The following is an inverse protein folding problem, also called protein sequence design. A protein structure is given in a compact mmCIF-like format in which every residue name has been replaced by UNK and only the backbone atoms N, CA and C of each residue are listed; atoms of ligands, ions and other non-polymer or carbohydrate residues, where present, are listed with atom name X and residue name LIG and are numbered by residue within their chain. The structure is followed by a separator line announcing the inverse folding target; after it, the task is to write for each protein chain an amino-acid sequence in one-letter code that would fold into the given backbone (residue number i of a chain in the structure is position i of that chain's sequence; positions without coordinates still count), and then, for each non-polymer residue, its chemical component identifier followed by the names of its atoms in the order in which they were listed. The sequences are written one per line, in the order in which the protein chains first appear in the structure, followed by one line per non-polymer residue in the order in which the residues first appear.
data_IF_047416412336
#
_entry.id   IF_047416412336
#
_cell.length_a   1.000
_cell.length_b   1.000
_cell.length_c   1.000
_cell.angle_alpha   90.00
_cell.angle_beta   90.00
_cell.angle_gamma   90.00
#
_symmetry.space_group_name_H-M   'P 1'
#
loop_
_entity.id
_entity.type
_entity.pdbx_description
1 polymer ?
#
# COMPACT_ATOMS: atom_id res chain seq x y z
N UNK A 1 -2.46 -17.03 -22.89
CA UNK A 1 -2.75 -18.09 -22.19
C UNK A 1 -2.65 -18.27 -20.64
N UNK A 2 -1.23 -18.58 -20.01
CA UNK A 2 -1.22 -18.32 -18.66
C UNK A 2 -1.30 -16.96 -18.19
N UNK A 3 -1.25 -15.93 -18.69
CA UNK A 3 -1.72 -14.43 -18.03
C UNK A 3 -3.29 -14.45 -17.82
N UNK A 4 -3.64 -15.03 -18.80
CA UNK A 4 -5.33 -15.00 -18.40
C UNK A 4 -5.68 -15.95 -17.36
N UNK A 5 -5.09 -17.12 -17.69
CA UNK A 5 -5.56 -18.25 -16.69
C UNK A 5 -5.18 -17.87 -14.89
N UNK A 6 -4.05 -16.98 -14.62
CA UNK A 6 -3.59 -16.57 -13.42
C UNK A 6 -4.71 -15.38 -12.87
N UNK A 7 -4.87 -14.45 -13.95
CA UNK A 7 -5.68 -13.76 -13.85
C UNK A 7 -7.11 -13.71 -12.92
N UNK A 8 -7.59 -14.56 -13.58
CA UNK A 8 -8.92 -15.75 -13.16
C UNK A 8 -8.67 -16.30 -11.87
N UNK A 9 -7.75 -17.07 -11.90
CA UNK A 9 -7.53 -17.78 -10.20
C UNK A 9 -7.40 -16.74 -9.26
N UNK A 10 -6.92 -15.81 -9.56
CA UNK A 10 -6.13 -14.38 -8.59
C UNK A 10 -7.98 -14.04 -8.13
N UNK A 11 -8.55 -13.39 -9.25
CA UNK A 11 -9.99 -13.21 -9.25
C UNK A 11 -10.91 -14.07 -8.20
N UNK A 12 -11.04 -15.48 -8.82
CA UNK A 12 -11.92 -16.03 -8.08
C UNK A 12 -11.15 -16.26 -6.88
N UNK A 13 -10.13 -16.57 -6.16
CA UNK A 13 -10.04 -16.40 -4.82
C UNK A 13 -9.78 -15.54 -4.23
N UNK A 14 -9.77 -14.37 -4.39
CA UNK A 14 -9.96 -13.18 -3.78
C UNK A 14 -11.23 -12.84 -3.71
N UNK A 15 -12.10 -12.71 -4.99
CA UNK A 15 -13.60 -13.07 -5.12
C UNK A 15 -14.06 -13.64 -2.96
N UNK A 16 -13.73 -15.14 -3.29
CA UNK A 16 -14.02 -15.89 -2.38
C UNK A 16 -13.94 -15.91 -1.21
N UNK A 17 -12.76 -15.37 -0.72
CA UNK A 17 -12.22 -14.76 0.30
C UNK A 17 -13.62 -13.14 0.70
N UNK A 18 -13.16 -12.22 -0.19
CA UNK A 18 -14.01 -11.37 0.31
C UNK A 18 -15.62 -11.55 0.33
N UNK A 19 -16.09 -12.51 -0.68
CA UNK A 19 -17.67 -13.02 -0.05
C UNK A 19 -17.85 -13.59 1.11
N UNK A 20 -16.56 -14.60 1.89
CA UNK A 20 -16.76 -15.43 2.92
C UNK A 20 -16.42 -14.42 3.86
N UNK A 21 -15.31 -13.37 4.10
CA UNK A 21 -15.37 -12.30 5.38
C UNK A 21 -16.90 -11.10 5.12
N UNK A 22 -17.22 -10.85 3.88
CA UNK A 22 -18.48 -10.03 4.00
C UNK A 22 -19.44 -10.61 4.52
N UNK A 23 -19.77 -12.11 4.21
CA UNK A 23 -20.88 -12.14 5.01
C UNK A 23 -20.32 -12.61 6.58
N UNK A 24 -19.41 -13.05 7.01
CA UNK A 24 -19.15 -13.71 8.46
C UNK A 24 -18.78 -12.40 9.14
N UNK A 25 -18.32 -11.00 8.60
CA UNK A 25 -17.86 -9.66 9.40
C UNK A 25 -19.53 -8.52 9.03
N UNK A 26 -19.77 -8.60 7.84
CA UNK A 26 -20.16 -7.39 7.72
C UNK A 26 -21.81 -7.63 7.61
N UNK A 27 -22.31 -9.09 7.41
CA UNK A 27 -23.50 -9.75 7.72
C UNK A 27 -24.38 -8.83 6.38
N UNK A 28 -25.22 -9.70 6.06
CA UNK A 28 -25.83 -9.88 4.38
C UNK A 28 -26.68 -8.90 4.57
N UNK A 29 -27.32 -8.33 5.88
CA UNK A 29 -28.47 -7.11 5.89
C UNK A 29 -27.64 -5.88 5.50
N UNK A 30 -26.63 -5.56 6.05
CA UNK A 30 -26.18 -4.05 5.70
C UNK A 30 -25.97 -4.09 4.06
N UNK A 31 -25.25 -5.16 3.86
CA UNK A 31 -24.61 -4.91 2.36
C UNK A 31 -26.12 -4.73 1.22
N UNK A 32 -27.02 -5.25 1.52
CA UNK A 32 -28.60 -5.25 1.06
C UNK A 32 -29.18 -3.79 1.06
N UNK A 33 -28.94 -3.17 2.21
CA UNK A 33 -29.06 -1.82 2.78
C UNK A 33 -28.05 -0.87 1.94
N UNK A 34 -26.52 -1.23 2.33
CA UNK A 34 -25.84 -0.25 1.13
C UNK A 34 -26.13 -0.01 -0.16
N UNK A 35 -26.20 -1.03 -0.58
CA UNK A 35 -26.33 -1.44 -2.18
C UNK A 35 -27.71 -0.38 -2.69
N UNK A 36 -29.02 -0.48 -1.74
CA UNK A 36 -30.06 -0.12 -2.27
C UNK A 36 -29.74 1.35 -2.33
N UNK A 37 -29.00 2.06 -1.12
CA UNK A 37 -28.55 3.49 -0.78
C UNK A 37 -27.54 4.10 -1.61
N UNK A 38 -26.87 3.04 -2.81
CA UNK A 38 -25.91 3.60 -3.39
C UNK A 38 -25.19 4.82 -3.72
N UNK A 39 -26.50 5.23 -4.02
CA UNK A 39 -25.83 6.95 -5.41
C UNK A 39 -25.64 7.96 -4.09
N UNK A 40 -26.53 8.36 -3.01
CA UNK A 40 -26.18 9.28 -1.81
C UNK A 40 -24.57 8.91 -1.58
N UNK A 41 -24.41 7.61 -1.07
CA UNK A 41 -23.12 6.77 -0.94
C UNK A 41 -21.60 7.48 -1.47
N UNK A 42 -22.08 7.24 -2.73
CA UNK A 42 -20.95 7.24 -3.95
C UNK A 42 -20.80 8.73 -4.11
N UNK A 43 -22.11 9.67 -3.84
CA UNK A 43 -21.64 10.68 -4.02
C UNK A 43 -20.92 11.57 -2.62
N UNK A 44 -20.91 10.98 -1.57
CA UNK A 44 -20.68 11.51 -0.56
C UNK A 44 -18.75 11.27 -0.27
N UNK A 45 -18.22 10.01 -1.32
CA UNK A 45 -17.19 9.66 -1.33
C UNK A 45 -16.42 10.19 -2.86
N UNK A 46 -17.43 10.85 -3.53
CA UNK A 46 -16.96 11.63 -4.59
C UNK A 46 -15.39 12.32 -4.63
N UNK A 47 -15.14 13.07 -3.98
CA UNK A 47 -14.01 13.93 -3.66
C UNK A 47 -12.73 13.21 -3.86
N UNK A 48 -12.80 12.69 -2.55
CA UNK A 48 -11.92 11.24 -2.18
C UNK A 48 -11.86 11.04 -2.97
N UNK A 49 -12.42 10.08 -4.12
CA UNK A 49 -12.20 9.31 -5.07
C UNK A 49 -11.74 9.95 -6.26
N UNK A 50 -11.84 11.11 -6.58
CA UNK A 50 -11.26 12.03 -7.40
C UNK A 50 -10.25 12.17 -7.02
N UNK A 51 -9.76 12.43 -5.60
CA UNK A 51 -8.18 12.90 -5.46
C UNK A 51 -7.42 11.76 -5.33
N UNK A 52 -8.12 10.33 -4.75
CA UNK A 52 -7.14 9.05 -5.12
C UNK A 52 -6.72 8.64 -6.88
N UNK A 53 -8.07 8.87 -7.61
CA UNK A 53 -8.35 8.44 -9.00
C UNK A 53 -6.83 9.57 -9.76
N UNK A 54 -7.55 11.29 -9.36
CA UNK A 54 -6.22 11.95 -9.87
C UNK A 54 -4.66 11.24 -9.79
N UNK A 55 -4.28 10.94 -8.80
CA UNK A 55 -2.76 10.54 -8.06
C UNK A 55 -2.66 9.57 -8.72
N UNK A 56 -3.75 7.94 -8.85
CA UNK A 56 -3.08 7.09 -9.88
C UNK A 56 -3.03 7.52 -10.92
N UNK A 57 -3.54 8.65 -11.95
CA UNK A 57 -4.12 9.30 -12.80
C UNK A 57 -2.17 9.38 -13.88
N UNK A 58 -2.15 10.80 -12.65
CA UNK A 58 -1.14 11.33 -12.45
C UNK A 58 0.64 10.22 -12.30
N UNK A 59 0.44 9.17 -11.62
CA UNK A 59 1.53 8.09 -11.84
C UNK A 59 1.48 7.85 -13.29
N UNK A 60 0.13 7.01 -13.77
CA UNK A 60 0.03 6.55 -14.80
C UNK A 60 0.80 7.13 -16.03
N UNK A 61 0.73 8.59 -15.61
CA UNK A 61 1.20 9.55 -17.20
C UNK A 61 2.37 10.04 -17.13
N UNK A 62 2.99 9.94 -16.01
CA UNK A 62 4.06 10.66 -15.76
C UNK A 62 5.32 9.52 -15.23
N UNK A 63 5.20 7.98 -15.59
CA UNK A 63 5.92 6.80 -14.75
C UNK A 63 7.50 6.95 -16.19
N UNK A 64 7.35 7.23 -16.96
CA UNK A 64 8.05 7.07 -18.19
C UNK A 64 8.89 8.25 -17.96
N UNK A 65 8.45 9.76 -17.27
CA UNK A 65 9.40 10.59 -17.30
C UNK A 65 10.03 10.95 -16.37
N UNK A 66 9.31 9.99 -15.18
CA UNK A 66 9.69 9.64 -13.39
C UNK A 66 10.77 9.02 -13.85
N UNK A 67 10.73 7.47 -14.10
CA UNK A 67 11.99 6.75 -14.50
C UNK A 67 13.15 7.34 -15.34
N UNK A 68 12.79 8.65 -16.27
CA UNK A 68 13.97 9.26 -16.71
C UNK A 68 14.69 9.95 -15.96
N UNK A 69 14.09 10.55 -15.51
CA UNK A 69 14.66 12.20 -14.46
C UNK A 69 15.27 11.20 -12.88
N UNK A 70 14.92 9.83 -12.68
CA UNK A 70 15.75 9.19 -11.86
C UNK A 70 16.60 8.80 -11.70
N UNK A 71 17.07 7.63 -13.32
CA UNK A 71 17.83 7.82 -13.72
C UNK A 71 18.95 8.79 -14.02
N UNK A 72 19.33 9.98 -14.41
CA UNK A 72 19.68 11.08 -14.86
C UNK A 72 20.26 11.88 -13.90
N UNK A 73 19.43 12.42 -13.01
CA UNK A 73 19.57 13.37 -12.51
C UNK A 73 19.55 13.13 -10.88
N UNK A 74 19.23 12.39 -10.12
CA UNK A 74 19.11 12.24 -8.53
C UNK A 74 19.66 11.09 -8.21
N UNK A 75 20.19 10.13 -9.17
CA UNK A 75 21.51 9.13 -8.44
C UNK A 75 21.96 8.91 -7.20
N UNK A 76 20.76 8.71 -5.84
CA UNK A 76 20.58 8.66 -4.82
C UNK A 76 20.15 7.38 -4.99
N UNK A 77 21.44 6.51 -4.33
CA UNK A 77 21.24 5.16 -4.81
C UNK A 77 21.44 5.12 -2.61
N UNK A 78 20.52 4.65 -2.30
CA UNK A 78 19.81 4.30 -0.52
C UNK A 78 20.42 3.01 -0.45
N UNK A 79 20.61 1.96 -1.08
CA UNK A 79 20.68 0.17 -1.13
C UNK A 79 21.62 0.23 -0.31
N UNK A 80 23.06 0.75 0.14
CA UNK A 80 24.26 0.67 0.51
C UNK A 80 23.68 0.89 1.94
N UNK A 81 22.62 1.96 2.20
CA UNK A 81 22.61 2.57 3.76
C UNK A 81 21.22 1.05 4.24
N UNK A 82 20.35 1.17 3.62
CA UNK A 82 19.31 0.06 3.69
C UNK A 82 20.17 -1.37 4.27
N UNK A 83 21.28 -1.81 3.24
CA UNK A 83 22.00 -3.03 3.71
C UNK A 83 22.75 -2.96 5.25
N UNK A 84 23.64 -2.02 4.95
CA UNK A 84 24.10 -1.44 6.24
C UNK A 84 23.26 -1.80 7.17
N UNK A 85 21.78 -1.08 7.50
CA UNK A 85 21.39 -1.19 9.19
C UNK A 85 20.76 -2.63 8.86
N UNK A 86 20.44 -3.29 7.86
CA UNK A 86 20.24 -4.76 8.03
C UNK A 86 20.66 -5.35 8.80
N UNK A 87 22.54 -5.25 8.39
CA UNK A 87 23.30 -5.81 9.04
C UNK A 87 24.05 -5.66 10.13
N UNK A 88 23.53 -4.31 10.62
CA UNK A 88 23.64 -4.17 12.19
C UNK A 88 22.36 -4.40 13.23
N UNK A 89 20.98 -4.88 12.50
CA UNK A 89 20.06 -4.97 13.20
C UNK A 89 20.25 -6.95 13.15
N UNK A 90 21.12 -7.71 13.21
CA UNK A 90 21.09 -8.95 12.97
C UNK A 90 20.67 -9.48 11.71
N UNK A 91 20.83 -8.99 10.68
CA UNK A 91 20.51 -9.39 9.30
C UNK A 91 19.32 -10.09 9.07
N UNK A 92 18.18 -9.49 9.86
CA UNK A 92 16.61 -9.92 9.82
C UNK A 92 16.35 -10.83 8.39
N UNK A 93 16.52 -10.40 7.59
CA UNK A 93 16.08 -10.81 5.90
C UNK A 93 16.96 -12.32 5.78
N UNK A 94 18.02 -12.42 6.50
CA UNK A 94 18.83 -13.95 6.32
C UNK A 94 18.03 -15.02 7.10
N UNK A 95 17.88 -14.11 8.61
CA UNK A 95 17.32 -14.94 9.78
C UNK A 95 16.05 -15.58 9.01
N UNK A 96 15.36 -14.80 8.35
CA UNK A 96 13.98 -15.08 8.12
C UNK A 96 13.70 -16.30 6.73
N UNK A 97 14.97 -16.25 5.95
CA UNK A 97 15.14 -17.26 4.72
C UNK A 97 15.83 -18.16 5.40
N UNK A 98 16.49 -18.17 7.00
CA UNK A 98 17.00 -19.52 7.28
C UNK A 98 15.52 -20.40 7.72
N UNK A 99 14.85 -19.99 8.27
CA UNK A 99 13.30 -21.27 8.37
C UNK A 99 12.37 -21.54 6.62
N UNK A 100 13.53 -21.14 5.92
CA UNK A 100 12.50 -21.62 4.53
C UNK A 100 12.20 -23.23 4.42
N UNK A 101 10.95 -23.53 4.20
CA UNK A 101 10.34 -24.77 4.01
C UNK A 101 9.58 -24.89 2.78
N UNK A 102 9.12 -26.05 2.38
CA UNK A 102 8.52 -25.25 0.88
C UNK A 102 6.82 -25.11 1.29
N UNK A 103 6.81 -25.61 2.65
CA UNK A 103 5.23 -24.95 3.34
C UNK A 103 4.80 -23.41 3.61
N UNK A 104 6.25 -23.51 4.44
CA UNK A 104 6.52 -21.59 4.68
C UNK A 104 6.62 -20.91 3.58
N UNK A 105 7.09 -21.45 2.73
CA UNK A 105 7.10 -20.78 1.04
C UNK A 105 5.82 -20.49 0.24
N UNK A 106 5.18 -21.32 0.35
CA UNK A 106 4.12 -21.23 -0.31
C UNK A 106 2.94 -20.33 0.34
N UNK A 107 2.91 -20.95 2.02
CA UNK A 107 2.16 -19.41 2.82
C UNK A 107 2.61 -18.04 2.71
N UNK A 108 3.69 -17.96 2.18
CA UNK A 108 4.19 -16.41 1.94
C UNK A 108 3.83 -15.76 0.68
N UNK A 109 3.92 -16.34 -0.12
CA UNK A 109 3.36 -16.51 -1.29
C UNK A 109 1.74 -16.31 -1.64
N UNK A 110 1.66 -16.96 -1.16
CA UNK A 110 0.00 -17.14 -0.71
C UNK A 110 -0.87 -15.78 0.34
N UNK A 111 0.15 -15.49 0.92
CA UNK A 111 -0.04 -13.85 1.82
C UNK A 111 0.18 -12.56 0.56
N UNK A 112 1.12 -12.41 0.31
CA UNK A 112 1.94 -11.59 -0.60
C UNK A 112 1.20 -11.81 -2.11
N UNK A 113 -0.04 -12.39 -2.41
CA UNK A 113 -0.50 -12.12 -4.04
C UNK A 113 -1.93 -12.04 -3.27
N UNK A 114 -2.36 -12.81 -2.61
CA UNK A 114 -4.01 -13.40 -2.71
C UNK A 114 -4.29 -12.22 -0.87
N UNK A 115 -3.54 -12.81 -0.19
CA UNK A 115 -3.53 -11.88 1.12
C UNK A 115 -4.03 -10.64 1.18
N UNK A 116 -2.77 -10.19 0.33
CA UNK A 116 -2.34 -8.48 -0.05
C UNK A 116 -3.60 -7.69 -0.81
N UNK A 117 -3.99 -8.46 -1.66
CA UNK A 117 -4.98 -8.22 -2.52
C UNK A 117 -6.57 -8.17 -1.80
N UNK A 118 -6.72 -8.84 -0.64
CA UNK A 118 -7.80 -9.13 -0.31
C UNK A 118 -7.56 -8.09 0.77
N UNK A 119 -6.50 -7.99 1.98
CA UNK A 119 -6.48 -7.25 2.91
C UNK A 119 -6.88 -5.50 2.31
N UNK A 120 -6.28 -4.91 1.14
CA UNK A 120 -6.43 -3.88 0.49
C UNK A 120 -8.11 -3.71 0.09
N UNK A 121 -8.97 -4.58 -0.84
CA UNK A 121 -10.04 -4.67 -1.14
C UNK A 121 -10.97 -4.51 -0.03
N UNK A 122 -11.08 -5.45 1.00
CA UNK A 122 -11.88 -5.68 2.27
C UNK A 122 -12.37 -4.36 2.94
N UNK A 123 -12.02 -3.52 3.22
CA UNK A 123 -12.17 -2.43 4.34
C UNK A 123 -13.12 -1.53 3.22
N UNK A 124 -12.87 -1.44 1.96
CA UNK A 124 -13.86 -0.90 0.93
C UNK A 124 -15.11 -1.01 0.74
N UNK A 125 -15.39 -2.63 1.03
CA UNK A 125 -16.76 -3.17 1.31
C UNK A 125 -17.41 -3.14 2.30
N UNK A 126 -16.34 -3.09 3.55
CA UNK A 126 -16.93 -3.18 4.82
C UNK A 126 -17.23 -1.53 5.54
N UNK A 127 -16.07 -0.43 5.14
CA UNK A 127 -16.58 0.85 5.55
C UNK A 127 -17.94 1.38 4.51
N UNK A 128 -17.93 0.51 3.12
CA UNK A 128 -19.26 1.43 2.13
C UNK A 128 -20.74 0.71 2.50
N UNK A 129 -20.30 -0.55 3.84
CA UNK A 129 -21.33 -1.18 4.09
C UNK A 129 -22.09 -0.20 6.09
N UNK A 130 -21.23 0.59 6.39
CA UNK A 130 -21.51 1.60 6.94
C UNK A 130 -22.83 2.42 7.47
N UNK A 131 -23.32 2.99 8.02
CA UNK A 131 -24.37 4.05 7.71
C UNK A 131 -23.82 5.23 7.63
N UNK A 132 -22.21 5.18 7.89
CA UNK A 132 -21.82 6.85 7.97
C UNK A 132 -20.70 6.60 6.85
N UNK A 133 -20.63 7.76 6.08
CA UNK A 133 -19.30 7.67 4.99
C UNK A 133 -18.03 8.35 5.37
N UNK A 134 -17.87 8.65 6.69
CA UNK A 134 -16.95 9.43 7.43
C UNK A 134 -15.39 8.15 7.20
N UNK A 135 -15.89 6.72 8.00
CA UNK A 135 -14.76 5.94 7.91
C UNK A 135 -13.82 5.76 6.05
N UNK A 136 -15.06 5.32 5.10
CA UNK A 136 -14.63 5.21 4.13
C UNK A 136 -14.01 6.45 3.19
N UNK A 137 -14.23 7.41 3.30
CA UNK A 137 -13.63 8.67 3.70
C UNK A 137 -12.20 8.89 4.07
N UNK A 138 -12.01 8.67 5.43
CA UNK A 138 -10.94 8.24 6.10
C UNK A 138 -9.89 6.97 5.41
N UNK A 139 -10.32 6.21 5.01
CA UNK A 139 -9.81 4.94 3.95
C UNK A 139 -9.22 5.48 3.38
N UNK A 140 -10.04 6.29 2.22
CA UNK A 140 -9.69 6.93 0.95
C UNK A 140 -8.20 7.80 0.88
N UNK A 141 -8.86 8.72 2.09
CA UNK A 141 -7.60 9.76 2.37
C UNK A 141 -6.46 8.97 2.84
N UNK A 142 -6.61 8.23 3.50
CA UNK A 142 -5.27 7.50 4.12
C UNK A 142 -4.56 6.76 3.51
N UNK A 143 -5.33 6.31 2.26
CA UNK A 143 -4.80 5.61 0.87
C UNK A 143 -3.78 6.39 -0.15
N UNK A 144 -4.81 7.37 0.11
CA UNK A 144 -4.50 8.90 -0.98
C UNK A 144 -3.15 9.12 -0.75
N UNK A 145 -3.05 9.70 0.90
CA UNK A 145 -1.81 10.31 1.43
C UNK A 145 -0.49 9.37 1.51
N UNK A 146 -0.68 8.15 1.44
CA UNK A 146 0.29 6.58 1.54
C UNK A 146 0.86 6.93 0.29
N UNK A 147 -0.35 6.48 -0.59
CA UNK A 147 0.44 6.39 -2.13
C UNK A 147 1.05 7.57 -2.80
N UNK A 148 0.80 8.77 -2.27
CA UNK A 148 0.85 10.41 -2.79
C UNK A 148 2.56 10.16 -1.77
N UNK A 149 2.99 10.04 -0.91
CA UNK A 149 4.18 10.10 -0.07
C UNK A 149 4.91 9.22 -0.75
N UNK A 150 4.41 7.77 -0.38
CA UNK A 150 4.95 6.73 -0.76
C UNK A 150 5.68 6.85 -2.71
N UNK A 151 4.90 7.44 -3.34
CA UNK A 151 5.34 7.49 -4.92
C UNK A 151 6.85 9.32 -4.86
N UNK A 152 6.37 9.87 -3.90
CA UNK A 152 7.60 10.90 -3.70
C UNK A 152 8.53 10.44 -3.01
N UNK A 153 8.96 9.82 -2.52
CA UNK A 153 10.04 8.75 -1.80
C UNK A 153 10.72 7.72 -2.94
N UNK A 154 9.71 6.94 -3.88
CA UNK A 154 10.25 6.30 -4.97
C UNK A 154 10.66 7.37 -5.91
N UNK A 155 10.46 8.55 -5.97
CA UNK A 155 11.17 9.44 -6.95
C UNK A 155 11.99 10.22 -6.51
N UNK A 156 12.26 9.99 -5.26
CA UNK A 156 13.94 10.77 -4.59
C UNK A 156 14.87 9.89 -4.12
N UNK A 157 14.35 8.35 -3.96
CA UNK A 157 15.46 7.45 -3.85
C UNK A 157 15.70 6.44 -4.77
N UNK A 158 16.79 5.93 -5.02
CA UNK A 158 16.79 5.03 -5.88
C UNK A 158 17.57 3.54 -4.72
N UNK A 159 16.32 2.51 -4.66
CA UNK A 159 16.92 1.23 -3.54
C UNK A 159 16.62 0.15 -4.39
N UNK A 160 17.53 -0.84 -4.12
CA UNK A 160 16.94 -2.35 -4.68
C UNK A 160 17.01 -3.09 -3.75
N UNK A 161 16.27 -4.41 -3.74
CA UNK A 161 16.05 -5.10 -2.77
C UNK A 161 16.61 -6.50 -2.34
N UNK A 162 16.80 -6.91 -1.17
CA UNK A 162 17.48 -7.91 -1.13
C UNK A 162 18.03 -8.91 -2.22
N UNK A 163 17.49 -9.29 -2.99
CA UNK A 163 17.28 -10.37 -4.11
C UNK A 163 17.78 -9.80 -5.50
N UNK A 164 17.72 -8.10 -5.51
CA UNK A 164 18.53 -7.85 -6.62
C UNK A 164 20.10 -7.36 -6.77
N UNK A 165 20.19 -7.22 -5.19
CA UNK A 165 21.47 -6.86 -5.29
C UNK A 165 22.65 -8.15 -4.94
N UNK A 166 22.01 -9.24 -4.14
CA UNK A 166 23.15 -10.67 -4.19
C UNK A 166 22.27 -11.74 -4.30
N UNK A 167 21.95 -12.06 -6.26
CA UNK A 167 20.92 -13.36 -6.47
C UNK A 167 22.01 -14.05 -5.69
N UNK A 168 23.07 -14.53 -5.03
CA UNK A 168 23.84 -15.18 -4.82
C UNK A 168 23.63 -15.54 -3.27
N UNK A 169 22.91 -14.69 -2.64
CA UNK A 169 23.14 -14.57 -1.26
C UNK A 169 21.52 -14.42 -0.83
N UNK A 170 20.45 -14.62 -1.84
CA UNK A 170 19.25 -14.16 -1.53
C UNK A 170 18.52 -14.85 -2.90
N UNK A 171 17.56 -16.03 -2.48
CA UNK A 171 16.53 -16.45 -2.91
C UNK A 171 15.99 -16.03 -3.96
N UNK A 172 15.20 -15.78 -4.86
CA UNK A 172 14.28 -15.35 -5.66
C UNK A 172 12.79 -16.06 -5.02
N UNK A 173 12.53 -16.63 -4.36
CA UNK A 173 11.40 -17.60 -3.73
C UNK A 173 10.17 -17.33 -4.08
N UNK A 174 10.04 -15.77 -4.42
CA UNK A 174 8.58 -16.15 -5.56
C UNK A 174 8.64 -16.52 -6.95
N UNK A 175 9.64 -16.40 -7.77
CA UNK A 175 10.07 -16.77 -8.97
C UNK A 175 9.89 -18.51 -9.21
N UNK A 176 10.56 -18.77 -7.81
CA UNK A 176 10.91 -20.75 -7.76
C UNK A 176 9.49 -20.99 -7.53
N UNK A 177 8.37 -20.17 -6.23
CA UNK A 177 7.32 -21.19 -6.44
C UNK A 177 6.42 -20.63 -7.25
N UNK A 178 6.25 -19.46 -7.94
CA UNK A 178 5.39 -18.84 -8.89
C UNK A 178 5.69 -18.39 -10.01
N UNK A 179 6.46 -18.88 -10.89
CA UNK A 179 7.04 -18.52 -12.26
C UNK A 179 6.45 -17.58 -12.94
N UNK A 180 5.01 -18.11 -12.92
CA UNK A 180 3.82 -17.53 -13.84
C UNK A 180 3.88 -16.01 -12.85
N UNK A 181 4.55 -15.47 -11.87
CA UNK A 181 4.51 -13.94 -11.53
C UNK A 181 5.40 -13.15 -12.01
N UNK A 182 6.42 -13.92 -12.72
CA UNK A 182 7.44 -13.17 -13.12
C UNK A 182 7.31 -12.08 -14.36
N UNK A 183 6.04 -12.55 -15.12
CA UNK A 183 5.23 -11.78 -16.40
C UNK A 183 4.22 -10.89 -15.84
N UNK A 184 3.76 -11.16 -14.70
CA UNK A 184 2.66 -10.02 -14.17
C UNK A 184 3.72 -9.25 -13.60
N UNK A 185 4.91 -9.62 -12.65
CA UNK A 185 5.64 -8.45 -12.03
C UNK A 185 6.61 -7.73 -12.60
N UNK A 186 6.77 -8.09 -13.73
CA UNK A 186 8.00 -7.28 -14.73
C UNK A 186 7.09 -6.17 -14.93
N UNK A 187 6.34 -6.11 -15.56
CA UNK A 187 4.97 -5.28 -16.49
C UNK A 187 5.09 -4.41 -15.35
N UNK A 188 4.99 -4.37 -14.27
CA UNK A 188 4.19 -3.52 -12.85
C UNK A 188 4.96 -2.96 -12.12
N UNK A 189 5.94 -4.38 -11.75
CA UNK A 189 6.76 -3.12 -10.92
C UNK A 189 8.30 -2.87 -11.06
N UNK A 190 8.77 -1.87 -10.66
CA UNK A 190 10.35 -1.88 -10.88
C UNK A 190 11.19 -2.09 -10.19
N UNK A 191 12.25 -2.22 -10.21
CA UNK A 191 13.18 -3.31 -9.24
C UNK A 191 13.61 -2.23 -8.36
N UNK A 192 13.87 -1.02 -8.68
CA UNK A 192 13.78 0.09 -7.52
C UNK A 192 13.11 0.95 -6.51
N UNK A 193 12.06 0.62 -6.67
CA UNK A 193 10.69 1.05 -5.78
C UNK A 193 10.42 0.28 -4.23
N UNK A 194 11.51 0.17 -3.91
CA UNK A 194 11.65 -0.57 -2.39
C UNK A 194 11.35 0.60 -1.49
N UNK A 195 12.13 1.67 -1.50
CA UNK A 195 11.87 2.45 0.02
C UNK A 195 11.25 3.65 -0.10
N UNK A 196 10.02 3.03 0.67
CA UNK A 196 9.61 2.62 1.93
C UNK A 196 8.85 1.53 1.44
N UNK A 197 8.62 0.44 2.07
CA UNK A 197 7.69 -0.90 1.37
C UNK A 197 6.18 -0.16 1.48
N UNK A 198 5.80 -0.23 -0.01
CA UNK A 198 4.13 0.10 -0.36
C UNK A 198 3.78 -1.04 0.49
N UNK A 199 3.86 -2.02 -0.07
CA UNK A 199 3.47 -3.05 0.64
C UNK A 199 3.33 -3.33 1.87
N UNK A 200 4.25 -3.14 2.62
CA UNK A 200 3.75 -3.07 4.50
C UNK A 200 3.29 -1.86 4.49
N UNK A 201 3.35 -0.25 4.15
CA UNK A 201 2.76 0.79 4.28
C UNK A 201 1.13 0.72 4.19
N UNK A 202 0.48 0.02 2.92
CA UNK A 202 -0.59 0.31 2.71
C UNK A 202 -1.61 -0.97 3.72
N UNK A 203 -0.63 -2.45 3.88
CA UNK A 203 -1.22 -3.41 4.88
C UNK A 203 -1.64 -2.96 6.34
N UNK A 204 -0.20 -2.31 6.85
CA UNK A 204 -0.25 -1.61 8.42
C UNK A 204 -1.20 -0.32 8.00
N UNK A 205 -1.64 0.49 7.10
CA UNK A 205 -2.48 1.31 7.36
C UNK A 205 -4.17 0.87 7.76
N UNK A 206 -4.09 -0.22 6.51
CA UNK A 206 -5.47 -1.29 6.78
C UNK A 206 -5.83 -1.96 8.48
N UNK A 207 -4.58 -2.37 9.02
CA UNK A 207 -4.92 -2.71 9.97
C UNK A 207 -5.02 -1.46 10.98
N UNK A 208 -4.54 -0.37 10.93
CA UNK A 208 -4.28 1.08 11.96
C UNK A 208 -5.67 1.65 12.10
N UNK A 209 -5.80 1.33 10.99
CA UNK A 209 -8.02 2.07 10.26
C UNK A 209 -8.65 0.78 11.12
N UNK A 210 -8.61 -0.50 11.07
CA UNK A 210 -9.70 -1.55 11.59
C UNK A 210 -9.48 -1.60 13.10
N UNK A 211 -8.44 -1.15 13.78
CA UNK A 211 -7.79 -0.95 14.79
C UNK A 211 -8.41 0.70 15.95
N UNK A 212 -8.50 1.88 14.84
CA UNK A 212 -9.35 2.88 15.03
C UNK A 212 -10.96 2.56 14.94
N UNK A 213 -11.14 2.09 13.89
CA UNK A 213 -12.38 1.48 13.58
C UNK A 213 -12.85 0.39 14.54
N UNK A 214 -12.17 -0.14 15.49
CA UNK A 214 -12.57 -1.21 16.80
C UNK A 214 -13.75 -1.84 16.73
N UNK A 215 -14.74 -0.88 17.09
CA UNK A 215 -16.03 -0.42 17.55
C UNK A 215 -17.06 -0.94 16.68
N UNK A 216 -16.26 -0.76 15.31
CA UNK A 216 -17.61 -1.13 13.84
C UNK A 216 -17.77 -2.15 14.10
N UNK A 217 -16.35 -3.31 13.78
CA UNK A 217 -16.08 -4.62 13.13
C UNK A 217 -14.89 -4.96 13.86
N UNK A 218 -15.18 -5.56 15.41
CA UNK A 218 -14.37 -6.00 16.21
C UNK A 218 -13.60 -6.96 15.76
N UNK A 219 -14.05 -7.98 14.79
CA UNK A 219 -13.72 -9.33 14.40
C UNK A 219 -12.56 -9.19 13.38
N UNK A 220 -13.24 -7.73 12.75
CA UNK A 220 -12.18 -7.48 11.94
C UNK A 220 -10.94 -6.85 12.26
N UNK A 221 -10.26 -6.64 13.83
CA UNK A 221 -9.13 -6.39 13.82
C UNK A 221 -7.86 -7.02 14.08
N UNK A 222 -8.25 -8.21 14.93
CA UNK A 222 -7.18 -9.33 14.59
C UNK A 222 -7.27 -10.31 12.80
N UNK A 223 -7.58 -10.25 11.91
CA UNK A 223 -7.89 -10.60 11.09
C UNK A 223 -6.96 -9.81 10.01
N UNK A 224 -7.01 -8.22 10.23
CA UNK A 224 -6.33 -7.26 9.80
C UNK A 224 -4.96 -7.12 10.32
N UNK A 225 -5.16 -7.38 11.55
CA UNK A 225 -3.59 -7.25 12.02
C UNK A 225 -2.65 -8.51 11.41
N UNK A 226 -3.25 -9.96 11.89
CA UNK A 226 -2.34 -11.28 11.42
C UNK A 226 -2.15 -10.56 9.67
N UNK A 227 -2.99 -10.26 9.16
CA UNK A 227 -2.55 -10.23 7.78
C UNK A 227 -1.58 -9.09 7.28
N UNK A 228 -1.37 -8.20 8.26
CA UNK A 228 -0.61 -6.91 7.74
C UNK A 228 0.98 -7.54 7.86
N UNK A 229 0.96 -8.21 8.92
CA UNK A 229 2.17 -8.54 9.68
C UNK A 229 2.35 -9.46 8.63
N UNK A 230 1.61 -10.48 8.47
CA UNK A 230 1.89 -11.36 7.27
C UNK A 230 2.70 -11.03 5.96
N UNK A 231 2.03 -10.28 5.51
CA UNK A 231 2.58 -8.90 4.51
C UNK A 231 3.39 -8.63 4.67
N UNK A 232 3.85 -8.26 5.74
CA UNK A 232 5.17 -7.23 6.30
C UNK A 232 6.10 -8.12 5.80
N UNK A 233 5.96 -9.24 6.72
CA UNK A 233 7.39 -10.87 6.57
C UNK A 233 7.75 -11.42 5.36
N UNK A 234 6.40 -11.10 4.40
CA UNK A 234 6.52 -12.00 3.32
C UNK A 234 7.39 -10.77 2.44
N UNK A 235 7.42 -9.93 2.72
CA UNK A 235 7.80 -8.87 1.60
C UNK A 235 9.41 -9.20 1.83
N UNK A 236 9.96 -9.33 3.26
CA UNK A 236 11.11 -9.60 3.66
C UNK A 236 11.80 -10.77 3.22
N UNK A 237 11.00 -11.93 3.46
CA UNK A 237 11.09 -13.61 3.95
C UNK A 237 11.08 -13.86 2.13
N UNK A 238 10.71 -13.46 0.79
CA UNK A 238 10.59 -13.09 -0.29
C UNK A 238 11.62 -12.46 -1.28
N UNK A 239 12.35 -11.73 -0.12
CA UNK A 239 13.63 -11.06 -0.56
C UNK A 239 13.53 -9.50 -1.57
N UNK A 240 12.07 -9.29 -1.14
CA UNK A 240 11.81 -7.84 -1.99
C UNK A 240 11.97 -6.78 -1.52
N UNK A 241 11.92 -6.54 0.23
CA UNK A 241 12.47 -5.72 0.84
C UNK A 241 13.45 -5.70 2.26
N UNK A 242 13.95 -4.70 2.32
CA UNK A 242 15.19 -4.56 3.41
C UNK A 242 14.07 -4.65 4.55
N UNK A 243 14.63 -5.02 6.18
CA UNK A 243 13.91 -4.98 7.60
C UNK A 243 13.63 -3.06 7.68
N UNK A 244 14.70 -2.34 7.05
CA UNK A 244 14.26 -0.75 7.42
C UNK A 244 13.35 -0.02 6.26
N UNK A 245 13.21 -1.04 5.26
CA UNK A 245 12.54 -0.20 4.20
C UNK A 245 10.46 -0.65 5.00
N UNK A 246 10.60 -1.94 5.26
CA UNK A 246 9.05 -2.22 5.95
C UNK A 246 8.95 -1.84 7.33
N UNK A 247 10.14 -1.24 8.44
CA UNK A 247 10.07 -0.23 9.49
C UNK A 247 9.57 1.51 8.89
N UNK A 248 10.01 1.36 7.89
CA UNK A 248 9.66 2.59 7.29
C UNK A 248 8.26 2.81 6.47
N UNK A 249 7.98 1.89 5.85
CA UNK A 249 6.83 1.62 5.03
C UNK A 249 5.30 1.98 6.68
N UNK A 250 5.58 1.03 7.80
CA UNK A 250 5.27 1.18 8.89
C UNK A 250 4.84 2.66 9.55
N UNK A 251 5.86 3.15 9.51
CA UNK A 251 6.06 4.59 9.67
C UNK A 251 5.07 5.51 8.76
N UNK A 252 4.77 5.38 7.42
CA UNK A 252 4.42 5.69 6.41
C UNK A 252 2.65 5.64 6.83
N UNK A 253 2.68 4.76 7.20
CA UNK A 253 1.32 4.06 7.57
C UNK A 253 0.66 4.79 9.05
N UNK A 254 1.35 5.09 9.70
CA UNK A 254 1.03 5.59 10.73
C UNK A 254 0.70 7.00 10.46
N UNK A 255 1.56 7.40 9.27
CA UNK A 255 1.37 8.99 8.77
C UNK A 255 0.25 9.33 8.25
N UNK A 256 0.11 8.21 7.20
CA UNK A 256 -1.10 8.55 6.27
C UNK A 256 -2.53 8.50 7.07
N UNK A 257 -2.54 7.26 8.01
CA UNK A 257 -3.90 7.15 9.26
C UNK A 257 -4.07 8.42 10.18
N UNK A 258 -2.58 9.10 10.32
CA UNK A 258 -2.82 10.53 10.81
C UNK A 258 -3.71 11.21 10.38
N UNK A 259 -3.25 11.59 9.38
CA UNK A 259 -3.82 12.19 7.73
C UNK A 259 -5.36 11.92 7.67
N UNK A 260 -5.28 10.01 7.51
CA UNK A 260 -7.12 10.37 7.00
C UNK A 260 -7.88 10.72 8.43
N UNK A 261 -7.65 10.56 9.66
CA UNK A 261 -8.42 10.45 10.82
C UNK A 261 -8.83 11.93 10.96
N UNK A 262 -7.57 13.07 10.98
CA UNK A 262 -7.39 14.53 11.61
C UNK A 262 -7.45 15.07 10.92
N UNK A 263 -7.65 14.58 9.09
CA UNK A 263 -8.36 16.04 7.99
C UNK A 263 -9.04 15.96 7.25
N UNK A 264 -9.74 16.33 6.54
CA UNK A 264 -10.94 15.93 5.37
C UNK A 264 -9.99 16.45 3.88
N UNK A 265 -10.52 16.24 2.77
CA UNK A 265 -9.65 16.42 1.31
C UNK A 265 -9.96 17.69 1.30
N UNK A 266 -11.08 18.36 1.59
CA UNK A 266 -11.52 20.32 1.69
C UNK A 266 -10.51 20.98 2.36
N UNK A 267 -10.21 20.57 3.62
CA UNK A 267 -9.37 21.66 4.21
C UNK A 267 -7.60 20.89 4.15
N UNK A 268 -7.50 20.00 3.53
CA UNK A 268 -6.16 19.80 2.87
C UNK A 268 -5.88 20.48 1.71
N UNK A 269 -6.96 20.90 0.78
CA UNK A 269 -7.18 21.79 -0.50
C UNK A 269 -6.89 23.03 -0.05
N UNK A 270 -7.93 23.59 0.63
CA UNK A 270 -8.26 24.88 1.41
C UNK A 270 -6.86 25.60 1.95
N UNK A 271 -5.91 24.45 2.54
CA UNK A 271 -4.86 24.65 3.09
C UNK A 271 -3.43 24.91 2.22
N UNK A 272 -3.67 24.12 1.34
CA UNK A 272 -2.48 24.45 0.17
C UNK A 272 -3.08 25.38 -0.78
N UNK A 273 -3.93 26.16 -1.15
CA UNK A 273 -4.59 27.44 -1.80
C UNK A 273 -4.21 28.49 -1.31
N UNK A 274 -4.46 28.87 0.52
CA UNK A 274 -4.43 29.58 1.19
C UNK A 274 -3.03 29.78 1.22
N UNK A 275 -1.21 28.51 1.62
CA UNK A 275 -0.20 28.89 1.40
C UNK A 275 0.56 29.05 0.29
N UNK A 276 -0.35 28.55 -1.40
CA UNK A 276 0.33 29.41 -2.24
C UNK A 276 0.04 30.42 -2.33
N UNK A 277 -1.23 31.15 -2.27
CA UNK A 277 -2.01 32.35 -2.41
C UNK A 277 -0.93 33.09 -1.61
N UNK A 278 -0.68 32.80 0.07
CA UNK A 278 0.33 33.61 0.84
C UNK A 278 1.31 33.65 -0.19
N UNK A 279 2.32 32.87 -0.66
CA UNK A 279 4.01 32.68 -0.97
C UNK A 279 3.95 33.61 -2.54
N UNK A 280 2.96 34.06 -3.13
CA UNK A 280 2.66 35.02 -4.72
C UNK A 280 2.24 36.00 -4.32
N UNK A 281 1.20 36.61 -3.38
CA UNK A 281 1.44 37.63 -2.73
C UNK A 281 2.63 38.30 -1.95
N UNK A 282 3.58 39.11 -2.80
CA UNK A 282 4.65 39.64 -2.99
C UNK A 282 4.65 40.74 -1.66
N UNK A 283 5.38 41.20 -0.73
CA UNK A 283 5.17 42.35 0.07
C UNK A 283 4.79 43.84 -1.02
N UNK A 284 3.99 44.26 -0.91
CA UNK A 284 3.80 45.79 -1.90
C UNK A 284 5.10 46.66 -1.45
N UNK A 285 5.67 46.79 -1.88
CA UNK A 285 6.69 47.81 -1.80
C UNK A 285 5.85 49.31 -1.49
N UNK A 286 5.46 49.05 0.01
CA UNK A 286 5.33 50.79 0.34
C UNK A 286 7.04 51.64 0.56
N UNK A 287 7.13 52.52 -0.20
CA UNK A 287 8.02 53.31 -0.58
C UNK A 287 8.84 53.20 -1.52
N UNK A 288 8.70 54.39 -2.70
CA UNK A 288 8.85 55.75 -2.08
C UNK A 288 7.51 56.45 -3.47
#
# INVERSE_FOLDING_TARGET
MALLDVLLELTLIVATMLVAATLAIVGPRRIVAAIRDFRWRLEACLLPLAVLAAVLLLRWSTQDVVQRLERRVLENNITPQLSAFDQAMLEPVIVLQSFQTEALTSFFVFIYIYGYAFLLIFPFIAYFALEEMDDLSTLILSFTANYAIGLLFYTLFIAYGPRNLSPELFEGLLYTAFPQSGALTHEINQNTNVFPSLHTSLSMTVFFLAWVTREKYPSWVPVAGFLAISVALSTMYLGIHWFSDVVAGTVLALVSVYIGVNYTVEEIVDGIRTFVASRFQSPKADGE
#
